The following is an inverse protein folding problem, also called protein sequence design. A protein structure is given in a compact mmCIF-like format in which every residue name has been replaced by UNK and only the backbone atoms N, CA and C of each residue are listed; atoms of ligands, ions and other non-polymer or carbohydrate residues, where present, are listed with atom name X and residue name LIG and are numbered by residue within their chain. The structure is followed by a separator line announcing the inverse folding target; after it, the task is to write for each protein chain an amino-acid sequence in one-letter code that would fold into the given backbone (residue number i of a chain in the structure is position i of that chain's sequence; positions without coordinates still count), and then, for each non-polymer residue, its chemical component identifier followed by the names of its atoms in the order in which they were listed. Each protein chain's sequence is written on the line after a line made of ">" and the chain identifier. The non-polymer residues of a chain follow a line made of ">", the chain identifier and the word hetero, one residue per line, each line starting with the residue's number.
data_IF_184434782103
#
_entry.id   IF_184434782103
#
_cell.length_a   1.000
_cell.length_b   1.000
_cell.length_c   1.000
_cell.angle_alpha   90.00
_cell.angle_beta   90.00
_cell.angle_gamma   90.00
#
_symmetry.space_group_name_H-M   'P 1'
#
loop_
_entity.id
_entity.type
_entity.pdbx_description
1 polymer ?
#
# COMPACT_ATOMS: atom_id res chain seq x y z
N UNK A 1 -8.02 29.38 2.82
CA UNK A 1 -7.23 27.99 2.59
C UNK A 1 -8.51 26.97 3.06
N UNK A 2 -9.59 26.51 1.75
CA UNK A 2 -10.70 25.50 2.38
C UNK A 2 -10.37 24.23 2.92
N UNK A 3 -10.22 23.82 3.64
CA UNK A 3 -10.01 22.45 4.37
C UNK A 3 -11.42 22.07 3.79
N UNK A 4 -11.09 21.27 2.24
CA UNK A 4 -12.38 20.21 2.59
C UNK A 4 -12.13 19.21 3.58
N UNK A 5 -13.47 19.19 3.76
CA UNK A 5 -13.42 17.80 4.49
C UNK A 5 -14.52 16.84 3.12
N UNK A 6 -14.05 15.58 3.60
CA UNK A 6 -14.35 14.64 2.62
C UNK A 6 -15.38 14.49 3.04
N UNK A 7 -16.83 14.46 1.61
CA UNK A 7 -17.81 13.60 2.30
C UNK A 7 -18.22 12.21 2.90
N UNK A 8 -19.04 11.69 3.19
CA UNK A 8 -19.46 10.27 3.33
C UNK A 8 -19.48 9.49 1.88
N UNK A 9 -20.03 10.10 0.93
CA UNK A 9 -19.63 9.42 -0.56
C UNK A 9 -18.27 9.64 -0.77
N UNK A 10 -17.20 10.15 -0.13
CA UNK A 10 -15.96 10.60 -0.66
C UNK A 10 -14.89 8.86 0.01
N UNK A 11 -15.55 9.14 1.48
CA UNK A 11 -15.13 7.67 2.20
C UNK A 11 -15.68 6.20 2.24
N UNK A 12 -16.94 6.60 1.12
CA UNK A 12 -17.29 5.00 0.35
C UNK A 12 -16.49 4.37 -0.59
N UNK A 13 -16.53 5.48 -1.61
CA UNK A 13 -15.14 5.64 -2.75
C UNK A 13 -14.01 5.00 -2.03
N UNK A 14 -13.20 5.72 -1.19
CA UNK A 14 -11.95 5.69 -0.63
C UNK A 14 -12.41 4.44 -0.22
N UNK A 15 -13.16 3.81 0.43
CA UNK A 15 -13.04 2.39 1.13
C UNK A 15 -13.19 0.85 -0.06
N UNK A 16 -14.36 0.94 -1.00
CA UNK A 16 -13.97 0.45 -2.27
C UNK A 16 -12.97 0.75 -2.87
N UNK A 17 -12.37 1.56 -2.98
CA UNK A 17 -11.10 1.56 -3.85
C UNK A 17 -9.61 0.71 -3.26
N UNK A 18 -9.72 0.86 -1.74
CA UNK A 18 -9.13 -0.14 -0.87
C UNK A 18 -9.04 -1.29 -1.13
N UNK A 19 -10.42 -1.71 -1.16
CA UNK A 19 -10.90 -2.97 -1.17
C UNK A 19 -10.44 -3.72 -2.58
N UNK A 20 -10.21 -3.13 -3.94
CA UNK A 20 -9.49 -3.27 -4.55
C UNK A 20 -8.18 -3.29 -5.16
N UNK A 21 -7.68 -2.50 -4.35
CA UNK A 21 -6.20 -2.64 -3.80
C UNK A 21 -5.26 -3.35 -2.90
N UNK A 22 -6.21 -3.66 -2.28
CA UNK A 22 -5.89 -4.63 -1.01
C UNK A 22 -7.14 -5.63 -1.05
N UNK A 23 -7.22 -6.67 -1.52
CA UNK A 23 -8.42 -7.47 -1.51
C UNK A 23 -8.35 -8.44 -0.11
N UNK A 24 -9.67 -9.16 0.23
CA UNK A 24 -10.34 -9.85 0.88
C UNK A 24 -8.99 -11.19 0.61
N UNK A 25 -8.71 -12.14 1.72
CA UNK A 25 -7.90 -12.89 1.60
C UNK A 25 -8.20 -14.02 2.48
N UNK A 26 -9.16 -14.98 2.08
CA UNK A 26 -9.37 -16.30 3.26
C UNK A 26 -10.79 -15.23 4.32
N UNK A 27 -10.47 -15.51 5.73
CA UNK A 27 -10.78 -14.64 6.40
C UNK A 27 -10.41 -12.98 7.11
N UNK A 28 -9.71 -12.88 5.83
CA UNK A 28 -9.32 -11.69 6.51
C UNK A 28 -9.95 -10.70 5.64
N UNK A 29 -10.54 -9.79 5.94
CA UNK A 29 -11.06 -8.49 4.93
C UNK A 29 -10.15 -7.49 4.14
N UNK A 30 -10.69 -7.57 3.38
CA UNK A 30 -9.72 -6.44 2.39
C UNK A 30 -9.31 -5.05 3.38
N UNK A 31 -8.73 -3.75 2.28
CA UNK A 31 -8.42 -2.66 3.40
C UNK A 31 -9.90 -1.86 3.77
N UNK A 32 -10.71 -2.06 2.62
CA UNK A 32 -11.96 -1.50 3.18
C UNK A 32 -12.53 -1.89 3.71
N UNK A 33 -13.12 -3.08 3.66
CA UNK A 33 -13.74 -3.90 5.02
C UNK A 33 -13.28 -4.00 6.42
N UNK A 34 -11.77 -3.26 6.56
CA UNK A 34 -11.17 -3.58 7.48
C UNK A 34 -11.80 -2.04 8.50
N UNK A 35 -12.58 -1.28 7.64
CA UNK A 35 -12.60 0.00 8.15
C UNK A 35 -11.83 0.83 8.20
N UNK A 36 -10.50 1.17 7.81
CA UNK A 36 -9.45 1.81 7.12
C UNK A 36 -9.29 2.99 6.60
N UNK A 37 -9.95 3.17 5.63
CA UNK A 37 -10.60 4.13 4.92
C UNK A 37 -10.55 5.85 6.38
N UNK A 38 -11.34 6.21 6.96
CA UNK A 38 -10.85 7.02 8.21
C UNK A 38 -9.59 7.29 8.66
N UNK A 39 -9.26 5.92 8.87
CA UNK A 39 -7.35 6.06 9.62
C UNK A 39 -6.43 6.83 8.09
N UNK A 40 -6.91 6.49 6.90
CA UNK A 40 -6.21 7.21 5.76
C UNK A 40 -6.33 8.60 5.44
N UNK A 41 -7.52 8.54 5.56
CA UNK A 41 -8.34 9.91 5.79
C UNK A 41 -7.37 10.79 7.03
N UNK A 42 -7.24 10.45 8.41
CA UNK A 42 -6.57 11.07 9.35
C UNK A 42 -5.10 10.76 9.27
N UNK A 43 -4.54 10.03 8.23
CA UNK A 43 -3.11 10.29 8.11
C UNK A 43 -2.32 10.68 7.81
N UNK A 44 -3.22 10.77 6.18
CA UNK A 44 -2.80 11.62 5.03
C UNK A 44 -3.10 13.43 5.05
N UNK A 45 -4.11 13.55 6.04
CA UNK A 45 -4.46 14.91 7.00
C UNK A 45 -2.99 15.67 7.44
N UNK A 46 -1.95 14.78 7.73
CA UNK A 46 -1.21 15.49 8.70
C UNK A 46 0.08 15.51 7.70
N UNK A 47 0.49 15.69 6.64
CA UNK A 47 1.01 16.16 5.67
C UNK A 47 0.07 16.50 4.33
N UNK A 48 0.39 17.69 3.85
CA UNK A 48 -0.19 18.28 2.82
C UNK A 48 0.13 17.31 1.13
N UNK A 49 1.39 17.25 1.30
CA UNK A 49 1.79 15.50 0.26
C UNK A 49 0.74 14.75 -0.10
N UNK A 50 -0.05 14.32 1.35
CA UNK A 50 -0.42 12.95 1.14
C UNK A 50 -1.94 13.25 1.37
N UNK A 51 -2.27 14.35 1.85
CA UNK A 51 -3.83 14.85 1.60
C UNK A 51 -3.61 15.09 0.24
N UNK A 52 -3.06 16.00 -0.40
CA UNK A 52 -3.03 16.29 -2.03
C UNK A 52 -3.39 14.68 -2.94
N UNK A 53 -2.44 13.75 -2.58
CA UNK A 53 -2.47 12.43 -3.49
C UNK A 53 -3.73 11.81 -3.13
N UNK A 54 -4.23 12.07 -1.75
CA UNK A 54 -5.18 11.35 -1.42
C UNK A 54 -6.39 11.78 -2.43
N UNK A 55 -6.57 13.12 -1.80
CA UNK A 55 -7.83 14.08 -2.58
C UNK A 55 -8.07 13.94 -4.07
N UNK A 56 -6.65 14.06 -4.99
CA UNK A 56 -6.29 13.68 -6.35
C UNK A 56 -7.05 12.58 -6.42
N UNK A 57 -6.71 11.25 -5.91
CA UNK A 57 -7.15 9.77 -6.08
C UNK A 57 -8.88 9.73 -6.15
N UNK A 58 -9.03 10.23 -4.71
CA UNK A 58 -10.70 10.18 -4.99
C UNK A 58 -11.44 11.01 -5.67
N UNK A 59 -11.63 12.12 -5.78
CA UNK A 59 -11.21 13.14 -7.09
C UNK A 59 -11.36 12.66 -7.93
N UNK A 60 -10.36 11.93 -8.79
CA UNK A 60 -10.72 11.31 -9.78
C UNK A 60 -11.70 9.50 -9.47
N UNK A 61 -11.57 9.14 -9.22
CA UNK A 61 -12.69 8.05 -8.99
C UNK A 61 -14.16 8.64 -8.77
N UNK A 62 -14.06 9.59 -7.71
CA UNK A 62 -15.77 10.14 -8.09
C UNK A 62 -15.97 10.83 -9.09
N UNK A 63 -15.46 11.45 -10.44
CA UNK A 63 -15.50 11.85 -11.07
C UNK A 63 -15.86 10.34 -12.49
N UNK A 64 -15.04 9.44 -12.22
CA UNK A 64 -15.17 8.39 -13.42
C UNK A 64 -16.51 7.36 -13.42
N UNK A 65 -17.04 7.66 -12.10
CA UNK A 65 -18.18 7.09 -12.27
C UNK A 65 -19.35 8.20 -12.57
N UNK A 66 -19.32 9.50 -13.00
CA UNK A 66 -20.18 10.53 -13.49
C UNK A 66 -20.84 10.64 -15.22
N UNK A 67 -19.82 9.77 -15.61
CA UNK A 67 -19.84 9.91 -17.13
C UNK A 67 -20.93 8.63 -17.81
N UNK A 68 -22.00 8.24 -16.82
CA UNK A 68 -23.07 7.10 -17.33
C UNK A 68 -22.91 6.38 -16.63
N UNK A 69 -21.83 5.80 -15.75
CA UNK A 69 -21.73 4.64 -15.55
C UNK A 69 -22.13 4.30 -13.86
N UNK A 70 -22.35 5.30 -13.41
CA UNK A 70 -23.06 5.26 -12.05
C UNK A 70 -21.80 5.40 -11.01
N UNK A 71 -22.07 6.21 -9.37
CA UNK A 71 -21.27 6.31 -8.97
C UNK A 71 -19.75 4.85 -8.90
N UNK A 72 -18.36 5.19 -8.73
CA UNK A 72 -17.47 4.42 -8.35
C UNK A 72 -17.88 2.98 -7.48
N UNK A 73 -18.46 3.60 -6.70
CA UNK A 73 -19.28 2.22 -5.61
C UNK A 73 -20.12 0.98 -5.95
N UNK A 74 -20.69 1.42 -7.38
CA UNK A 74 -21.55 1.03 -7.64
C UNK A 74 -21.42 0.29 -9.10
N UNK A 75 -19.93 0.44 -9.55
CA UNK A 75 -19.39 -0.27 -10.63
C UNK A 75 -18.91 -1.94 -10.32
N UNK A 76 -19.26 -2.51 -11.52
CA UNK A 76 -18.45 -4.20 -10.97
C UNK A 76 -17.41 -3.86 -11.05
N UNK A 77 -16.32 -5.11 -10.30
CA UNK A 77 -15.27 -4.81 -10.08
C UNK A 77 -13.95 -5.12 -11.27
N UNK A 78 -14.38 -5.08 -12.36
CA UNK A 78 -13.51 -5.03 -13.54
C UNK A 78 -13.80 -3.46 -14.04
N UNK A 79 -14.73 -2.65 -13.89
CA UNK A 79 -15.05 -1.27 -14.62
C UNK A 79 -13.85 -0.34 -12.82
N UNK A 80 -14.33 -0.56 -11.89
CA UNK A 80 -13.38 -0.44 -10.75
C UNK A 80 -11.85 -0.72 -10.60
N UNK A 81 -11.58 -1.77 -10.71
CA UNK A 81 -9.74 -1.95 -11.69
C UNK A 81 -9.33 -0.81 -12.65
N UNK A 82 -10.42 -1.18 -14.00
CA UNK A 82 -9.97 0.01 -15.13
C UNK A 82 -10.10 1.14 -14.63
N UNK A 83 -11.07 2.01 -13.88
CA UNK A 83 -11.01 2.52 -13.07
C UNK A 83 -9.90 3.60 -12.65
N UNK A 84 -8.95 2.29 -11.66
CA UNK A 84 -7.89 2.73 -10.59
C UNK A 84 -6.80 2.53 -12.07
N UNK A 85 -6.79 1.65 -12.79
CA UNK A 85 -5.73 1.56 -13.87
C UNK A 85 -5.65 3.17 -14.51
N UNK A 86 -7.19 3.86 -14.95
CA UNK A 86 -6.81 5.46 -15.49
C UNK A 86 -6.21 5.76 -14.77
N UNK A 87 -6.51 5.83 -13.09
CA UNK A 87 -6.29 6.57 -12.11
C UNK A 87 -5.05 7.20 -12.06
N UNK A 88 -4.07 5.43 -11.87
CA UNK A 88 -2.90 5.53 -11.62
C UNK A 88 -1.81 5.65 -13.27
N UNK A 89 -2.62 5.81 -14.58
CA UNK A 89 -1.68 6.60 -15.80
C UNK A 89 -1.31 7.79 -15.75
N UNK A 90 -2.98 8.16 -14.81
CA UNK A 90 -3.12 9.70 -15.22
C UNK A 90 -2.30 10.90 -14.26
N UNK A 91 -2.06 10.32 -12.72
CA UNK A 91 -1.95 10.95 -11.86
C UNK A 91 -0.77 9.55 -10.74
N UNK A 92 0.29 9.15 -11.65
CA UNK A 92 1.14 8.32 -11.06
C UNK A 92 1.38 8.59 -9.88
N UNK A 93 2.24 10.01 -9.59
CA UNK A 93 2.47 10.77 -8.25
C UNK A 93 1.49 10.31 -7.40
N UNK A 94 0.61 10.86 -7.41
CA UNK A 94 -0.68 10.51 -6.58
C UNK A 94 -1.08 9.41 -6.29
N UNK A 95 -1.05 8.51 -7.06
CA UNK A 95 -1.77 7.27 -6.64
C UNK A 95 -0.47 6.58 -6.09
N UNK A 96 0.90 6.62 -6.02
CA UNK A 96 1.69 5.67 -5.58
C UNK A 96 1.69 6.31 -4.01
N UNK A 97 1.63 7.44 -3.87
CA UNK A 97 1.90 8.43 -2.63
C UNK A 97 0.53 7.51 -1.72
N UNK A 98 -0.83 7.39 -2.16
CA UNK A 98 -2.09 7.12 -1.97
C UNK A 98 -1.56 5.18 -1.29
N UNK A 99 -0.69 4.61 -2.52
CA UNK A 99 -1.00 3.30 -2.04
C UNK A 99 -0.03 3.06 -1.06
N UNK A 100 1.22 3.98 -1.14
CA UNK A 100 2.58 3.76 0.22
C UNK A 100 1.29 4.28 1.37
N UNK A 101 0.52 5.13 1.63
CA UNK A 101 -0.59 5.20 2.72
C UNK A 101 -1.63 4.23 3.17
N UNK A 102 -1.73 3.50 2.11
CA UNK A 102 -3.02 2.30 2.23
C UNK A 102 -2.09 1.29 2.75
N UNK A 103 -1.06 0.77 2.44
CA UNK A 103 -0.12 -0.17 2.26
C UNK A 103 0.44 -0.01 4.04
N UNK A 104 0.96 0.93 4.31
CA UNK A 104 1.42 0.78 5.75
C UNK A 104 0.48 1.10 6.76
N UNK A 105 -0.69 1.33 6.59
CA UNK A 105 -2.06 1.43 7.53
C UNK A 105 -2.48 -0.41 7.79
N UNK A 106 -2.08 -0.46 6.55
CA UNK A 106 -2.65 -2.24 5.92
C UNK A 106 -2.10 -2.84 6.96
N UNK A 107 -0.85 -2.91 6.57
CA UNK A 107 0.11 -3.96 7.06
C UNK A 107 0.66 -3.49 8.39
N UNK A 108 0.37 -2.71 9.00
CA UNK A 108 0.59 -2.08 10.54
C UNK A 108 -0.76 -3.03 11.16
N UNK A 109 -1.29 -3.53 11.11
CA UNK A 109 -3.05 -4.03 11.48
C UNK A 109 -2.41 -5.20 12.25
N UNK A 110 -2.51 -5.52 13.55
CA UNK A 110 -2.06 -6.61 14.10
C UNK A 110 -3.00 -8.13 13.68
N UNK A 111 -4.18 -7.98 13.27
CA UNK A 111 -4.78 -9.12 12.65
C UNK A 111 -3.70 -9.71 10.75
N UNK A 112 -3.37 -8.67 10.24
CA UNK A 112 -2.53 -9.14 9.03
C UNK A 112 -1.05 -9.39 9.76
N UNK A 113 -0.26 -8.58 10.87
CA UNK A 113 0.62 -9.23 11.40
C UNK A 113 0.24 -10.96 11.43
N UNK A 114 -0.57 -11.22 12.09
CA UNK A 114 -0.92 -12.61 12.54
C UNK A 114 -1.34 -13.62 11.61
N UNK A 115 -1.74 -13.33 10.79
CA UNK A 115 -1.75 -13.92 9.26
C UNK A 115 -0.63 -13.86 8.56
N UNK A 116 0.20 -12.85 8.65
CA UNK A 116 1.50 -13.49 8.19
C UNK A 116 2.63 -13.91 8.73
N UNK A 117 2.21 -14.78 10.11
CA UNK A 117 3.26 -15.03 11.10
C UNK A 117 4.31 -13.89 11.26
N UNK A 118 3.69 -12.39 11.30
CA UNK A 118 4.88 -11.23 11.29
C UNK A 118 4.97 -11.88 13.43
N UNK A 119 6.27 -12.52 13.83
CA UNK A 119 6.49 -12.14 14.85
C UNK A 119 6.77 -10.87 15.59
N UNK A 120 7.27 -9.91 14.73
CA UNK A 120 7.71 -8.36 15.13
C UNK A 120 9.14 -8.19 16.46
N UNK A 121 9.70 -9.49 16.56
CA UNK A 121 10.98 -9.53 17.43
C UNK A 121 11.79 -8.93 16.67
N UNK A 122 12.52 -8.47 17.79
CA UNK A 122 13.91 -7.62 17.11
C UNK A 122 14.96 -8.61 16.40
N UNK A 123 15.64 -8.20 15.21
CA UNK A 123 16.53 -9.26 14.84
C UNK A 123 17.51 -9.88 15.82
N UNK A 124 17.95 -9.30 16.69
CA UNK A 124 19.01 -9.73 17.61
C UNK A 124 18.46 -9.61 19.19
N UNK A 125 18.81 -11.23 19.63
CA UNK A 125 20.28 -11.67 19.31
C UNK A 125 20.21 -12.63 18.47
N UNK A 126 18.85 -13.48 18.24
CA UNK A 126 18.51 -14.48 17.57
C UNK A 126 18.82 -14.64 16.21
N UNK A 127 18.48 -13.60 15.36
CA UNK A 127 18.69 -13.69 14.29
C UNK A 127 17.35 -13.62 13.37
N UNK A 128 17.22 -14.07 11.97
CA UNK A 128 16.40 -14.68 11.44
C UNK A 128 17.12 -15.90 11.04
N UNK A 129 16.75 -16.89 10.76
CA UNK A 129 16.80 -18.37 10.21
C UNK A 129 17.36 -17.91 8.69
N UNK A 130 18.63 -18.06 8.73
CA UNK A 130 19.11 -18.14 7.12
C UNK A 130 19.55 -19.56 6.19
N UNK A 131 19.30 -19.90 5.37
CA UNK A 131 19.75 -20.28 4.29
C UNK A 131 21.58 -21.18 4.60
N UNK A 132 22.11 -22.17 4.63
CA UNK A 132 23.42 -22.13 4.98
C UNK A 132 24.31 -21.18 3.88
N UNK A 133 25.23 -20.90 4.53
CA UNK A 133 26.22 -20.14 3.58
C UNK A 133 26.82 -20.45 2.38
N UNK A 134 26.74 -19.78 1.17
CA UNK A 134 27.02 -21.00 -0.09
C UNK A 134 28.40 -20.35 -0.15
N UNK A 135 29.35 -21.32 0.16
CA UNK A 135 30.67 -21.23 -0.27
C UNK A 135 31.62 -20.91 -1.19
N UNK A 136 30.74 -21.29 -2.22
CA UNK A 136 31.19 -21.15 -3.97
C UNK A 136 31.20 -19.50 -4.49
N UNK A 137 30.35 -19.15 -3.53
CA UNK A 137 30.22 -17.16 -3.50
C UNK A 137 32.16 -16.97 -3.49
N UNK A 138 32.61 -17.57 -2.76
CA UNK A 138 34.08 -16.94 -2.15
C UNK A 138 35.08 -17.97 -3.37
N UNK A 139 34.66 -18.66 -4.48
CA UNK A 139 35.78 -19.19 -5.19
C UNK A 139 36.54 -18.31 -5.75
N UNK A 140 35.85 -17.13 -6.40
CA UNK A 140 36.92 -16.32 -7.03
C UNK A 140 37.69 -15.06 -6.08
N UNK A 141 36.80 -14.87 -5.26
CA UNK A 141 37.83 -13.95 -4.19
C UNK A 141 38.91 -14.82 -3.67
N UNK A 142 38.88 -16.50 -3.32
CA UNK A 142 40.30 -16.91 -2.91
C UNK A 142 40.91 -17.08 -4.10
N UNK A 143 41.32 -17.52 -5.14
CA UNK A 143 41.95 -17.11 -6.01
C UNK A 143 43.09 -15.78 -6.15
N UNK A 144 42.63 -14.88 -5.49
CA UNK A 144 43.04 -13.28 -5.84
C UNK A 144 44.38 -13.43 -4.84
N UNK A 145 45.68 -12.89 -5.43
CA UNK A 145 46.66 -12.74 -4.14
C UNK A 145 46.38 -12.37 -3.65
N UNK A 146 46.89 -12.05 -1.87
CA UNK A 146 46.29 -10.92 -1.10
C UNK A 146 47.19 -9.30 -1.20
N UNK A 147 45.76 -8.97 -1.33
CA UNK A 147 46.07 -7.16 -1.26
C UNK A 147 46.74 -6.37 -0.30
N UNK A 148 46.85 -7.37 0.48
CA UNK A 148 47.41 -6.98 2.07
C UNK A 148 48.82 -7.29 2.20
N UNK A 149 49.78 -6.53 2.56
CA UNK A 149 51.26 -7.05 3.25
C UNK A 149 51.12 -7.69 4.37
N UNK A 150 52.02 -9.00 4.13
CA UNK A 150 52.15 -10.32 5.15
C UNK A 150 53.07 -9.00 6.26
N UNK A 151 53.42 -9.43 7.63
CA UNK A 151 53.50 -8.36 8.63
C UNK A 151 54.15 -9.96 9.45
#
# INVERSE_FOLDING_TARGET
>A
MITSNLSESDVNVLSTAMDRVVPAVDDLPGAGGMGLAIVVVERSRADERFWNALTTVVNALSSAGSDGSGEFASMSGDEQDDALRAVEMSEPAAFALWLDVVFTIYYMQPAVHKRLDWHGRSPQPVGNEMPPWDESVLSKIRQREPFWRKV
#
